data_IF_610496555631
#
_entry.id   IF_610496555631
#
_cell.length_a   1.000
_cell.length_b   1.000
_cell.length_c   1.000
_cell.angle_alpha   90.00
_cell.angle_beta   90.00
_cell.angle_gamma   90.00
#
_symmetry.space_group_name_H-M   'P 1'
#
loop_
_entity.id
_entity.type
_entity.pdbx_description
1 polymer ?
#
# COMPACT_ATOMS: atom_id res chain seq x y z
N UNK A 1 19.79 -3.13 8.12
CA UNK A 1 18.56 -2.35 9.27
C UNK A 1 18.08 -3.03 10.58
N UNK A 2 17.80 -4.85 10.56
CA UNK A 2 17.42 -5.48 11.24
C UNK A 2 18.41 -5.77 12.35
N UNK A 3 19.80 -6.00 12.05
CA UNK A 3 20.59 -5.72 13.27
C UNK A 3 21.49 -4.78 14.10
N UNK A 4 20.26 -3.39 13.43
CA UNK A 4 20.83 -2.63 14.38
C UNK A 4 19.21 -2.44 15.16
N UNK A 5 18.40 -3.06 15.93
CA UNK A 5 17.85 -3.15 16.52
C UNK A 5 17.84 -3.97 17.80
N UNK A 6 17.99 -3.40 19.10
CA UNK A 6 18.06 -3.73 19.92
C UNK A 6 17.29 -4.61 20.45
N UNK A 7 17.16 -5.71 20.59
CA UNK A 7 16.42 -6.94 21.05
C UNK A 7 15.90 -6.92 22.75
N UNK A 8 17.65 -6.64 23.42
CA UNK A 8 17.71 -6.62 24.39
C UNK A 8 16.78 -5.61 25.72
N UNK A 9 16.25 -4.77 24.95
CA UNK A 9 15.51 -4.10 25.73
C UNK A 9 14.47 -4.36 26.72
N UNK A 10 14.69 -4.15 28.18
CA UNK A 10 13.86 -4.67 29.18
C UNK A 10 13.36 -3.28 29.90
N UNK A 11 12.25 -2.85 30.33
CA UNK A 11 11.71 -2.13 30.86
C UNK A 11 11.05 -2.66 32.05
N UNK A 12 11.03 -1.94 33.33
CA UNK A 12 9.77 -2.40 34.18
C UNK A 12 8.28 -2.74 34.02
N UNK A 13 7.83 -3.96 34.44
CA UNK A 13 6.44 -4.19 33.78
C UNK A 13 5.06 -3.19 34.33
N UNK A 14 5.74 -2.53 35.47
CA UNK A 14 4.62 -1.99 36.43
C UNK A 14 4.59 -0.59 35.60
N UNK A 15 5.93 -0.20 35.25
CA UNK A 15 5.92 1.26 34.45
C UNK A 15 5.42 1.44 33.33
N UNK A 16 5.85 0.23 32.38
CA UNK A 16 5.60 0.42 31.38
C UNK A 16 3.83 0.05 31.18
N UNK A 17 3.19 -0.74 32.07
CA UNK A 17 1.84 -0.64 31.80
C UNK A 17 0.83 0.87 32.11
N UNK A 18 1.65 1.29 33.64
CA UNK A 18 0.92 2.23 33.64
C UNK A 18 0.82 3.72 32.62
N UNK A 19 1.99 3.76 32.15
CA UNK A 19 2.45 4.71 30.53
C UNK A 19 1.10 3.75 29.68
N UNK A 20 1.14 2.56 29.44
CA UNK A 20 0.61 2.07 28.23
C UNK A 20 -1.27 2.08 28.51
N UNK A 21 -1.23 2.16 29.79
CA UNK A 21 -3.13 2.07 29.66
C UNK A 21 -3.52 3.66 30.14
N UNK A 22 -2.79 4.52 30.99
CA UNK A 22 -3.22 5.40 31.44
C UNK A 22 -2.91 6.75 30.41
N UNK A 23 -1.50 6.34 29.67
CA UNK A 23 -1.03 7.80 29.29
C UNK A 23 -1.17 7.93 27.97
N UNK A 24 -0.08 6.74 27.24
CA UNK A 24 -0.14 5.96 25.48
C UNK A 24 -1.69 6.51 25.10
N UNK A 25 -2.66 5.01 26.20
CA UNK A 25 -4.08 4.70 25.40
C UNK A 25 -4.64 5.83 25.14
N UNK A 26 -4.32 7.27 26.14
CA UNK A 26 -5.47 8.58 26.08
C UNK A 26 -4.89 9.15 24.60
N UNK A 27 -3.60 9.17 24.64
CA UNK A 27 -2.87 10.13 23.46
C UNK A 27 -3.34 8.83 22.34
N UNK A 28 -3.35 8.08 22.50
CA UNK A 28 -3.98 7.31 20.64
C UNK A 28 -4.87 7.67 20.14
N UNK A 29 -5.81 7.64 21.22
CA UNK A 29 -7.32 8.19 20.94
C UNK A 29 -7.12 10.13 20.60
N UNK A 30 -6.31 10.50 21.40
CA UNK A 30 -6.17 11.98 21.30
C UNK A 30 -5.91 12.23 19.29
N UNK A 31 -4.80 11.66 19.08
CA UNK A 31 -3.85 11.81 18.00
C UNK A 31 -4.56 11.27 16.34
N UNK A 32 -6.02 10.12 16.76
CA UNK A 32 -6.66 9.80 16.09
C UNK A 32 -7.90 10.82 15.67
N UNK A 33 -8.49 11.23 16.93
CA UNK A 33 -9.21 12.49 17.06
C UNK A 33 -8.80 13.78 15.86
N UNK A 34 -7.60 13.94 16.41
CA UNK A 34 -6.95 15.47 15.94
C UNK A 34 -7.09 15.21 14.43
N UNK A 35 -6.67 13.51 13.95
CA UNK A 35 -6.47 13.12 12.23
C UNK A 35 -7.88 13.62 11.90
N UNK A 36 -8.66 12.63 11.84
CA UNK A 36 -10.08 13.51 12.44
C UNK A 36 -10.73 14.27 11.82
N UNK A 37 -10.27 15.24 13.11
CA UNK A 37 -10.78 16.71 13.03
C UNK A 37 -10.20 17.45 11.79
N UNK A 38 -8.74 17.52 11.16
CA UNK A 38 -8.09 17.78 10.55
C UNK A 38 -8.42 17.45 8.80
N UNK A 39 -9.15 16.18 8.72
CA UNK A 39 -9.30 15.02 7.61
C UNK A 39 -8.48 14.85 7.19
N UNK A 40 -7.42 14.73 8.03
CA UNK A 40 -6.11 13.54 7.50
C UNK A 40 -6.03 12.27 7.07
N UNK A 41 -6.46 11.43 6.01
CA UNK A 41 -6.38 10.21 6.11
C UNK A 41 -5.26 9.27 6.62
N UNK A 42 -5.30 8.31 7.53
CA UNK A 42 -3.67 7.34 7.96
C UNK A 42 -3.97 6.15 7.43
N UNK A 43 -2.85 5.64 7.32
CA UNK A 43 -2.23 4.35 6.96
C UNK A 43 -1.28 3.81 8.13
N UNK A 44 -1.49 2.67 8.58
CA UNK A 44 -0.64 1.98 9.48
C UNK A 44 -0.47 0.62 8.90
N UNK A 45 1.06 0.35 8.78
CA UNK A 45 1.25 -1.14 8.14
C UNK A 45 2.26 -1.47 9.55
N UNK A 46 1.24 -2.95 9.56
CA UNK A 46 1.99 -3.60 10.67
C UNK A 46 2.55 -4.69 10.09
N UNK A 47 4.10 -4.71 9.51
CA UNK A 47 4.64 -5.88 9.36
C UNK A 47 5.42 -6.86 10.63
N UNK A 48 6.15 -7.76 10.08
CA UNK A 48 6.81 -8.25 11.49
C UNK A 48 6.84 -9.70 10.99
N UNK A 49 7.58 -10.59 11.68
CA UNK A 49 8.05 -11.90 12.15
C UNK A 49 6.58 -12.85 12.29
N UNK A 50 6.32 -14.26 11.82
CA UNK A 50 5.07 -14.81 11.88
C UNK A 50 5.64 -15.02 13.77
N UNK A 51 4.64 -15.15 14.67
CA UNK A 51 4.69 -15.39 15.85
C UNK A 51 4.97 -14.14 16.86
N UNK A 52 5.42 -12.67 15.87
CA UNK A 52 5.77 -11.14 16.58
C UNK A 52 4.72 -10.69 17.08
N UNK A 53 3.58 -10.94 18.02
CA UNK A 53 1.90 -11.19 18.16
C UNK A 53 1.56 -9.91 17.62
N UNK A 54 1.70 -9.31 16.75
CA UNK A 54 1.10 -7.99 15.63
C UNK A 54 -0.44 -8.17 16.37
N UNK A 55 -1.07 -9.18 16.49
CA UNK A 55 -2.67 -9.05 16.45
C UNK A 55 -2.31 -8.43 17.86
N UNK A 56 -2.16 -8.99 18.60
CA UNK A 56 -2.13 -8.06 20.62
C UNK A 56 -1.70 -7.16 20.30
N UNK A 57 -0.53 -6.04 19.64
CA UNK A 57 -0.43 -5.35 19.62
C UNK A 57 -1.50 -4.06 19.16
N UNK A 58 -2.16 -4.80 17.77
CA UNK A 58 -2.97 -4.10 16.93
C UNK A 58 -4.62 -4.27 17.98
N UNK A 59 -4.38 -5.19 18.23
CA UNK A 59 -6.12 -5.30 19.30
C UNK A 59 -5.86 -4.46 20.61
N UNK A 60 -4.86 -4.20 21.52
CA UNK A 60 -4.42 -3.48 22.57
C UNK A 60 -4.54 -2.16 21.68
N UNK A 61 -4.31 -1.62 20.85
CA UNK A 61 -4.10 0.04 20.13
C UNK A 61 -5.82 0.22 20.02
N UNK A 62 -6.22 -0.72 19.57
CA UNK A 62 -7.80 -0.34 19.16
C UNK A 62 -8.66 -0.23 20.21
N UNK A 63 -7.82 -0.54 21.38
CA UNK A 63 -9.28 -0.19 22.60
C UNK A 63 -9.04 1.32 23.07
N UNK A 64 -8.06 1.87 22.30
CA UNK A 64 -8.21 3.26 23.04
C UNK A 64 -8.68 4.00 21.81
N UNK A 65 -9.13 3.91 21.04
CA UNK A 65 -9.21 4.07 19.63
C UNK A 65 -11.01 4.20 19.43
N UNK A 66 -11.51 5.39 18.68
CA UNK A 66 -13.13 5.34 18.43
C UNK A 66 -13.22 4.28 17.00
N UNK A 67 -13.90 3.09 17.09
CA UNK A 67 -13.68 1.95 16.21
C UNK A 67 -14.31 2.80 14.69
N UNK A 68 -15.31 3.93 15.36
CA UNK A 68 -15.71 4.09 14.15
C UNK A 68 -14.98 4.83 13.12
N UNK A 69 -13.95 5.21 13.33
CA UNK A 69 -12.90 5.94 13.05
C UNK A 69 -11.45 5.14 12.09
N UNK A 70 -11.41 3.62 12.26
CA UNK A 70 -10.43 3.47 11.52
C UNK A 70 -11.22 1.42 11.10
N UNK A 71 -10.83 0.96 10.26
CA UNK A 71 -10.30 -0.50 9.59
C UNK A 71 -9.62 -0.84 10.09
N UNK A 72 -9.80 -2.23 10.46
CA UNK A 72 -8.54 -3.15 10.63
C UNK A 72 -8.51 -4.21 9.44
N UNK A 73 -7.44 -4.14 8.03
CA UNK A 73 -7.09 -5.31 7.02
C UNK A 73 -6.15 -6.28 7.68
N UNK A 74 -6.42 -7.56 6.88
CA UNK A 74 -5.08 -8.97 7.05
C UNK A 74 -5.37 -9.74 5.56
N UNK A 75 -4.83 -8.68 4.67
CA UNK A 75 -4.49 -9.12 3.64
C UNK A 75 -3.42 -10.88 3.21
N UNK A 76 -4.01 -11.85 3.46
CA UNK A 76 -3.14 -12.85 3.57
C UNK A 76 -3.47 -13.75 2.11
N UNK A 77 -3.99 -13.46 1.50
CA UNK A 77 -4.29 -14.01 -0.04
C UNK A 77 -5.16 -12.86 -0.99
N UNK A 78 -5.12 -13.36 -2.38
CA UNK A 78 -5.86 -12.41 -3.55
C UNK A 78 -6.90 -14.04 -3.59
N UNK A 79 -7.98 -13.29 -3.55
CA UNK A 79 -9.20 -13.81 -4.17
C UNK A 79 -9.64 -14.29 -5.77
N UNK A 80 -10.48 -14.88 -6.22
CA UNK A 80 -10.38 -14.97 -7.33
C UNK A 80 -10.52 -13.23 -8.35
N UNK A 81 -11.45 -12.38 -7.82
CA UNK A 81 -11.48 -11.34 -8.31
C UNK A 81 -10.35 -10.24 -8.29
N UNK A 82 -9.82 -10.44 -6.95
CA UNK A 82 -8.08 -9.81 -7.12
C UNK A 82 -7.42 -9.98 -7.98
N UNK A 83 -7.29 -11.77 -8.37
CA UNK A 83 -6.24 -11.80 -9.12
C UNK A 83 -6.46 -11.64 -10.58
N UNK A 84 -7.79 -11.53 -11.07
CA UNK A 84 -8.26 -10.29 -12.40
C UNK A 84 -7.68 -9.31 -12.29
N UNK A 85 -7.23 -8.57 -11.50
CA UNK A 85 -6.94 -7.12 -10.76
C UNK A 85 -5.59 -6.93 -10.96
N UNK A 86 -5.42 -5.45 -11.47
CA UNK A 86 -3.44 -5.48 -11.03
C UNK A 86 -3.80 -5.29 -9.53
N UNK A 87 -2.14 -5.65 -9.00
CA UNK A 87 -1.69 -6.04 -7.35
C UNK A 87 -1.96 -5.31 -6.54
N UNK A 88 -2.53 -3.88 -6.43
CA UNK A 88 -2.54 -2.91 -5.57
C UNK A 88 -4.06 -2.83 -5.53
N UNK A 89 -5.04 -2.83 -6.64
CA UNK A 89 -6.18 -2.79 -6.40
C UNK A 89 -6.81 -3.28 -5.68
N UNK A 90 -6.95 -3.90 -4.93
CA UNK A 90 -7.08 -4.47 -3.65
C UNK A 90 -7.08 -3.64 -2.55
N UNK A 91 -5.79 -3.33 -2.67
CA UNK A 91 -5.35 -2.28 -1.90
C UNK A 91 -5.76 -0.56 -2.34
N UNK A 92 -6.13 -0.29 -2.78
CA UNK A 92 -7.04 1.58 -3.09
C UNK A 92 -8.32 0.77 -2.73
N UNK A 93 -8.68 -0.18 -2.65
CA UNK A 93 -10.19 -0.39 -2.38
C UNK A 93 -10.49 0.06 -0.93
N UNK A 94 -9.27 -0.45 -0.07
CA UNK A 94 -8.99 -0.83 1.23
C UNK A 94 -8.19 1.03 1.93
N UNK A 95 -8.22 2.00 1.42
CA UNK A 95 -7.65 3.43 1.47
C UNK A 95 -8.35 3.70 2.55
N UNK A 96 -8.51 4.60 3.80
CA UNK A 96 -8.99 5.25 4.36
C UNK A 96 -10.12 6.51 3.85
N UNK A 97 -11.22 6.63 4.36
CA UNK A 97 -11.74 8.33 3.89
C UNK A 97 -10.22 9.15 4.47
N UNK A 98 -10.97 10.38 4.07
CA UNK A 98 -10.15 11.55 5.06
C UNK A 98 -10.65 11.65 6.34
N UNK A 99 -9.91 11.50 7.23
CA UNK A 99 -9.81 11.70 8.77
C UNK A 99 -10.06 10.51 9.22
N UNK A 100 -10.24 9.42 8.58
CA UNK A 100 -9.96 7.86 9.02
C UNK A 100 -8.81 7.01 9.04
N UNK A 101 -8.21 5.81 9.40
CA UNK A 101 -7.41 5.16 9.52
C UNK A 101 -7.53 3.70 9.01
N UNK A 102 -6.80 3.49 8.26
CA UNK A 102 -6.82 1.91 7.91
C UNK A 102 -5.41 1.38 8.47
N UNK A 103 -5.40 0.26 9.30
CA UNK A 103 -4.43 -0.33 9.64
C UNK A 103 -4.33 -1.70 9.33
N UNK A 104 -3.39 -2.10 8.69
CA UNK A 104 -2.66 -3.17 7.93
C UNK A 104 -2.30 -4.27 8.98
N UNK A 105 -2.42 -5.25 9.55
CA UNK A 105 -1.73 -6.49 10.00
C UNK A 105 -0.65 -7.69 8.77
N UNK A 106 -1.64 -7.72 7.84
CA UNK A 106 -0.75 -8.30 6.66
C UNK A 106 -0.86 -7.26 5.56
N UNK A 107 0.06 -6.00 5.20
CA UNK A 107 -0.02 -5.52 3.82
C UNK A 107 0.40 -6.05 2.17
N UNK A 108 0.43 -5.45 1.77
CA UNK A 108 1.05 -5.37 0.41
C UNK A 108 2.62 -6.28 0.01
N UNK A 109 3.21 -5.87 1.48
CA UNK A 109 4.59 -6.38 1.66
C UNK A 109 4.50 -8.08 2.20
N UNK A 110 3.22 -7.97 2.78
CA UNK A 110 2.93 -9.54 3.43
C UNK A 110 3.16 -10.31 1.84
N UNK A 111 1.89 -10.33 0.98
CA UNK A 111 1.48 -10.67 -0.31
C UNK A 111 2.46 -10.98 -0.78
N UNK A 112 3.55 -9.80 -1.27
CA UNK A 112 4.68 -9.82 -2.17
C UNK A 112 5.56 -11.22 -1.67
N UNK A 113 6.00 -10.84 -0.16
CA UNK A 113 6.55 -12.02 0.38
C UNK A 113 6.02 -13.53 0.30
N UNK A 114 4.75 -13.79 0.50
CA UNK A 114 4.22 -15.14 0.49
C UNK A 114 3.87 -15.23 -0.98
N UNK A 115 4.22 -14.62 -2.27
CA UNK A 115 4.63 -15.19 -3.55
C UNK A 115 5.91 -15.43 -3.74
N UNK A 116 6.74 -15.14 -3.62
CA UNK A 116 8.48 -15.11 -3.62
C UNK A 116 8.65 -16.17 -2.23
N UNK A 117 7.98 -16.91 -1.84
CA UNK A 117 8.06 -18.12 -1.31
C UNK A 117 7.65 -19.33 -1.30
N UNK A 118 6.38 -19.05 -1.83
CA UNK A 118 5.72 -20.47 -2.25
C UNK A 118 5.79 -20.72 -3.95
N UNK A 119 6.04 -19.83 -4.53
CA UNK A 119 6.20 -19.57 -6.46
C UNK A 119 4.59 -19.98 -6.60
N UNK A 120 3.61 -19.29 -5.61
CA UNK A 120 2.19 -19.52 -6.45
C UNK A 120 2.03 -18.23 -7.08
N UNK A 121 1.13 -17.89 -7.72
CA UNK A 121 0.64 -17.05 -8.58
C UNK A 121 1.80 -15.92 -9.06
N UNK A 122 2.91 -16.09 -9.75
CA UNK A 122 3.46 -14.86 -10.51
C UNK A 122 3.25 -14.65 -11.26
N UNK A 123 1.46 -14.52 -11.78
CA UNK A 123 1.04 -13.76 -12.64
C UNK A 123 -0.02 -12.63 -12.01
N UNK A 124 0.08 -12.34 -11.05
CA UNK A 124 -0.11 -11.31 -9.96
C UNK A 124 1.06 -10.76 -9.08
N UNK A 125 2.59 -10.79 -9.18
CA UNK A 125 3.52 -10.65 -8.60
C UNK A 125 3.68 -9.17 -8.65
N UNK A 126 4.43 -8.23 -7.56
CA UNK A 126 5.10 -7.25 -7.87
C UNK A 126 6.53 -7.03 -7.70
N UNK A 127 7.31 -5.33 -7.50
CA UNK A 127 8.61 -5.26 -7.75
C UNK A 127 8.20 -4.51 -6.14
N UNK A 128 9.42 -4.27 -5.73
CA UNK A 128 9.67 -2.86 -4.70
C UNK A 128 9.72 -1.34 -5.19
N UNK A 129 10.04 -1.50 -6.51
CA UNK A 129 9.77 -0.38 -7.40
C UNK A 129 8.56 0.16 -7.58
N UNK A 130 7.53 -0.61 -7.56
CA UNK A 130 6.03 -0.39 -7.92
C UNK A 130 5.64 -0.23 -6.35
N UNK A 131 6.26 -0.70 -5.28
CA UNK A 131 5.32 -0.51 -4.07
C UNK A 131 5.93 0.84 -3.58
N UNK A 132 7.37 1.28 -3.80
CA UNK A 132 7.90 2.50 -3.78
C UNK A 132 6.87 3.76 -4.72
N UNK A 133 6.45 2.97 -5.61
CA UNK A 133 5.60 4.15 -6.16
C UNK A 133 4.47 4.56 -5.69
N UNK A 134 3.72 3.49 -5.41
CA UNK A 134 2.41 3.06 -4.75
C UNK A 134 2.62 3.70 -3.68
N UNK A 135 3.30 3.49 -2.70
CA UNK A 135 3.42 4.29 -1.54
C UNK A 135 4.13 5.94 -1.60
N UNK A 136 4.61 6.20 -2.82
CA UNK A 136 4.77 7.81 -2.68
C UNK A 136 3.49 8.23 -3.39
N UNK A 137 2.60 7.31 -3.90
CA UNK A 137 1.29 8.35 -5.23
C UNK A 137 0.39 8.67 -3.45
N UNK A 138 0.60 7.73 -2.39
CA UNK A 138 -0.20 7.65 -1.19
C UNK A 138 0.01 8.70 -0.27
N UNK A 139 1.34 9.24 0.07
CA UNK A 139 2.01 10.52 0.56
C UNK A 139 2.00 11.54 -0.63
N UNK A 140 1.92 11.54 -1.46
CA UNK A 140 1.93 13.21 -2.47
C UNK A 140 0.42 13.36 -2.64
N UNK A 141 -0.55 11.76 -2.71
CA UNK A 141 -2.00 12.20 -1.89
C UNK A 141 -2.61 12.47 -0.39
N UNK A 142 -1.26 13.25 0.45
CA UNK A 142 -1.46 13.64 1.71
C UNK A 142 -1.86 12.69 2.71
N UNK A 143 -1.69 11.32 2.22
CA UNK A 143 -1.87 10.42 3.86
C UNK A 143 -1.01 10.34 4.29
N UNK A 144 -0.96 10.13 5.63
CA UNK A 144 0.06 9.89 6.58
C UNK A 144 0.25 8.53 6.72
N UNK A 145 1.36 7.89 6.22
CA UNK A 145 1.41 6.53 6.06
C UNK A 145 2.80 5.81 7.09
N UNK A 146 2.95 5.32 8.19
CA UNK A 146 3.49 4.99 8.87
C UNK A 146 3.39 3.20 8.82
N UNK A 147 5.30 2.60 8.71
CA UNK A 147 5.51 1.52 8.51
C UNK A 147 6.54 0.91 9.71
N UNK A 148 5.42 -0.36 10.40
CA UNK A 148 6.38 -0.53 11.53
C UNK A 148 6.75 -2.55 11.22
N UNK A 149 8.19 -2.90 11.51
CA UNK A 149 8.40 -4.03 11.30
C UNK A 149 9.21 -4.44 12.56
N UNK A 150 8.05 -5.41 13.54
CA UNK A 150 8.40 -5.81 14.60
C UNK A 150 9.50 -7.10 14.30
N UNK A 151 10.44 -6.84 14.52
CA UNK A 151 11.68 -7.85 14.94
C UNK A 151 11.91 -8.40 16.02
N UNK A 152 12.13 -9.80 15.79
CA UNK A 152 12.30 -10.62 17.02
C UNK A 152 13.47 -11.82 16.92
N UNK A 153 14.14 -12.15 17.80
CA UNK A 153 15.20 -13.09 17.93
C UNK A 153 14.42 -14.08 17.49
N UNK A 154 15.19 -15.42 17.05
CA UNK A 154 14.70 -16.87 16.51
C UNK A 154 14.31 -17.49 17.89
N UNK A 155 14.94 -17.76 18.77
CA UNK A 155 14.79 -18.19 20.10
C UNK A 155 13.45 -17.13 20.24
N UNK A 156 12.59 -16.20 20.74
CA UNK A 156 11.89 -15.70 21.07
C UNK A 156 10.79 -16.06 19.92
N UNK A 157 10.96 -16.15 18.69
CA UNK A 157 9.87 -16.76 17.50
C UNK A 157 9.43 -18.26 18.19
N UNK A 158 10.20 -19.15 18.48
CA UNK A 158 10.49 -20.35 18.59
C UNK A 158 9.18 -20.11 19.85
N UNK A 159 9.33 -19.58 21.00
CA UNK A 159 8.87 -19.70 22.53
C UNK A 159 7.52 -18.75 21.96
N UNK A 160 7.36 -17.97 21.35
CA UNK A 160 5.88 -17.65 20.86
C UNK A 160 5.39 -18.84 20.09
N UNK A 161 5.67 -19.19 19.12
CA UNK A 161 4.69 -20.25 18.36
C UNK A 161 4.73 -21.87 19.71
N UNK A 162 5.50 -22.05 20.53
CA UNK A 162 5.41 -23.05 21.55
C UNK A 162 3.97 -22.49 22.20
N UNK A 163 3.80 -21.38 22.57
CA UNK A 163 2.90 -20.78 23.95
C UNK A 163 1.75 -20.62 23.03
N UNK A 164 1.45 -20.16 21.49
CA UNK A 164 0.14 -20.03 21.12
C UNK A 164 0.29 -21.29 20.54
N UNK A 165 0.58 -22.75 20.41
CA UNK A 165 0.57 -23.94 20.33
C UNK A 165 -0.16 -24.67 21.24
N UNK A 166 0.09 -24.08 22.63
CA UNK A 166 -0.53 -24.84 23.72
C UNK A 166 -1.71 -24.08 24.10
N UNK A 167 -1.92 -22.61 23.82
CA UNK A 167 -3.23 -22.01 24.27
C UNK A 167 -4.31 -22.00 23.29
N UNK A 168 -3.88 -21.91 21.92
CA UNK A 168 -5.31 -22.17 21.24
C UNK A 168 -5.60 -23.35 21.22
N UNK A 169 -7.14 -23.68 21.37
CA UNK A 169 -7.82 -25.04 21.60
C UNK A 169 -7.71 -25.76 19.89
N UNK A 170 -7.27 -26.97 19.54
CA UNK A 170 -6.88 -27.74 18.31
C UNK A 170 -7.94 -27.51 17.20
N UNK A 171 -9.56 -26.70 17.66
CA UNK A 171 -10.21 -26.29 16.65
C UNK A 171 -10.25 -24.81 16.15
N UNK A 172 -8.95 -24.15 16.77
CA UNK A 172 -9.11 -22.81 16.29
C UNK A 172 -7.69 -22.15 15.64
N UNK A 173 -7.30 -23.62 14.92
CA UNK A 173 -5.56 -23.09 14.59
C UNK A 173 -6.40 -22.10 13.18
N UNK A 174 -5.31 -20.88 13.29
CA UNK A 174 -5.38 -20.10 11.89
C UNK A 174 -5.06 -20.81 10.57
N UNK A 175 -5.91 -21.36 9.98
CA UNK A 175 -5.72 -22.20 8.43
C UNK A 175 -5.05 -21.46 7.58
N UNK A 176 -4.33 -19.97 7.85
CA UNK A 176 -4.59 -19.06 6.71
C UNK A 176 -3.06 -18.61 6.78
N UNK A 177 -2.13 -19.00 7.41
CA UNK A 177 -0.89 -19.25 7.45
C UNK A 177 -0.07 -20.14 6.09
N UNK A 178 0.42 -19.03 5.16
CA UNK A 178 0.45 -19.11 3.98
C UNK A 178 1.97 -20.06 3.91
N UNK A 179 3.30 -20.10 4.91
CA UNK A 179 4.38 -20.61 5.04
C UNK A 179 4.92 -20.24 6.72
N UNK A 180 5.75 -21.41 6.84
CA UNK A 180 6.48 -21.19 8.24
C UNK A 180 7.72 -20.87 8.18
N UNK A 181 8.29 -19.67 8.87
CA UNK A 181 9.49 -19.06 8.97
C UNK A 181 10.34 -20.13 9.79
N UNK A 182 10.15 -20.73 11.01
CA UNK A 182 10.38 -21.72 11.87
C UNK A 182 11.07 -22.68 11.17
N UNK A 183 12.51 -22.57 11.77
CA UNK A 183 13.36 -23.19 10.77
C UNK A 183 14.08 -22.89 10.21
N UNK A 184 13.63 -21.62 9.33
CA UNK A 184 14.24 -20.74 8.22
C UNK A 184 14.62 -19.45 8.52
N UNK A 185 14.93 -19.17 9.96
CA UNK A 185 15.24 -17.70 10.29
C UNK A 185 16.11 -16.87 9.06
N UNK A 186 16.78 -17.18 9.46
CA UNK A 186 18.03 -17.22 8.44
C UNK A 186 17.90 -16.24 6.85
N UNK A 187 17.19 -17.30 6.14
CA UNK A 187 16.50 -16.98 4.77
C UNK A 187 15.17 -16.00 4.97
N UNK A 188 14.78 -16.26 6.15
CA UNK A 188 13.78 -15.07 6.26
C UNK A 188 14.13 -13.54 6.79
N UNK A 189 15.08 -13.34 7.04
CA UNK A 189 16.13 -12.46 8.03
C UNK A 189 16.68 -11.90 6.99
N UNK A 190 16.89 -12.53 5.85
CA UNK A 190 17.46 -11.92 4.34
C UNK A 190 16.73 -11.19 3.52
N UNK A 191 15.23 -11.61 3.64
CA UNK A 191 13.89 -11.86 2.59
C UNK A 191 13.89 -10.53 3.33
N UNK A 192 13.69 -9.73 4.74
CA UNK A 192 13.05 -9.18 5.56
C UNK A 192 14.45 -7.90 5.16
N UNK A 193 15.65 -8.25 5.27
CA UNK A 193 16.77 -6.94 5.05
C UNK A 193 16.24 -6.49 3.77
N UNK A 194 16.27 -7.59 2.54
CA UNK A 194 16.05 -7.20 1.40
C UNK A 194 14.86 -6.11 1.29
N UNK A 195 13.73 -6.32 1.76
CA UNK A 195 12.70 -5.56 1.30
C UNK A 195 12.93 -4.40 1.71
N UNK A 196 12.98 -4.30 3.49
CA UNK A 196 13.22 -3.08 4.29
C UNK A 196 14.10 -2.27 3.14
N UNK A 197 15.51 -2.82 2.56
CA UNK A 197 16.69 -1.59 2.36
C UNK A 197 15.79 -1.03 0.82
N UNK A 198 15.05 -1.93 0.18
CA UNK A 198 14.86 -1.38 -1.41
C UNK A 198 13.56 -0.50 -0.65
N UNK A 199 12.68 -0.56 0.78
CA UNK A 199 11.53 0.45 0.46
C UNK A 199 11.38 1.40 1.85
N UNK A 200 12.93 1.39 2.01
CA UNK A 200 13.14 2.68 3.07
C UNK A 200 12.84 3.76 2.37
N UNK A 201 12.29 4.59 2.19
CA UNK A 201 11.95 5.41 1.28
C UNK A 201 11.80 6.84 2.29
N UNK A 202 12.34 8.11 2.05
CA UNK A 202 12.44 9.08 3.02
C UNK A 202 10.87 9.58 3.24
N UNK A 203 10.29 9.20 2.48
CA UNK A 203 8.65 9.93 2.28
C UNK A 203 7.56 8.64 3.25
N UNK A 204 8.30 7.87 3.10
CA UNK A 204 7.66 6.20 3.84
C UNK A 204 8.55 5.41 4.44
N UNK A 205 9.43 6.04 5.25
CA UNK A 205 10.15 5.14 6.45
C UNK A 205 9.79 3.84 7.42
N UNK A 206 10.89 2.93 7.18
CA UNK A 206 9.97 1.86 8.19
C UNK A 206 10.67 2.22 9.70
N UNK A 207 10.08 2.00 11.00
CA UNK A 207 10.30 1.79 12.04
C UNK A 207 10.37 0.08 12.49
N UNK A 208 11.35 0.32 13.11
CA UNK A 208 11.67 -0.68 13.52
C UNK A 208 12.00 -1.24 14.84
N UNK A 209 10.79 -1.99 15.20
CA UNK A 209 10.40 -2.55 16.50
C UNK A 209 11.31 -3.54 17.28
N UNK A 210 11.10 -3.32 18.69
CA UNK A 210 11.74 -4.80 19.11
C UNK A 210 10.45 -5.63 19.83
N UNK A 211 10.49 -6.94 19.40
CA UNK A 211 9.78 -7.95 19.45
C UNK A 211 9.94 -8.86 20.34
N UNK A 212 10.98 -9.16 21.33
CA UNK A 212 11.39 -9.94 22.05
C UNK A 212 10.42 -9.65 23.57
N UNK A 213 9.79 -8.52 23.54
CA UNK A 213 8.87 -8.30 25.06
C UNK A 213 7.89 -7.63 24.31
N UNK A 214 6.04 -8.48 24.50
CA UNK A 214 5.35 -7.64 24.10
C UNK A 214 4.73 -5.97 24.30
N UNK A 215 5.09 -5.89 25.81
CA UNK A 215 5.01 -4.60 26.19
C UNK A 215 5.84 -3.69 25.96
N UNK A 216 7.20 -3.58 25.72
CA UNK A 216 8.05 -2.80 24.93
C UNK A 216 8.05 -2.72 23.69
N UNK A 217 7.25 -3.59 22.58
CA UNK A 217 6.64 -3.40 21.25
C UNK A 217 5.25 -2.50 21.44
N UNK A 218 4.55 -2.81 22.28
CA UNK A 218 3.51 -1.84 22.30
C UNK A 218 4.05 -0.55 22.66
N UNK A 219 4.70 -0.40 23.10
CA UNK A 219 5.16 0.98 23.91
C UNK A 219 5.67 2.03 22.60
N UNK A 220 6.94 1.07 22.19
CA UNK A 220 7.74 1.75 20.86
C UNK A 220 6.54 1.99 19.61
N UNK A 221 5.61 1.27 18.91
CA UNK A 221 4.75 1.12 18.18
C UNK A 221 3.62 2.46 18.62
N UNK A 222 3.23 2.58 19.98
CA UNK A 222 2.27 3.31 20.42
C UNK A 222 3.10 5.04 21.08
N UNK A 223 4.11 4.90 21.09
CA UNK A 223 5.15 6.36 21.40
C UNK A 223 5.04 6.82 19.80
N UNK A 224 5.38 6.05 19.11
CA UNK A 224 5.89 6.28 17.70
C UNK A 224 4.78 6.83 16.26
N UNK A 225 3.41 5.93 16.63
CA UNK A 225 2.42 6.10 16.27
C UNK A 225 1.74 7.76 16.97
N UNK A 226 1.27 8.43 17.73
CA UNK A 226 1.15 9.37 19.00
C UNK A 226 2.02 10.46 18.24
N UNK A 227 3.82 10.27 18.32
CA UNK A 227 4.93 11.10 17.79
C UNK A 227 4.35 12.05 16.34
N UNK A 228 3.93 10.61 15.51
CA UNK A 228 4.42 10.84 13.48
C UNK A 228 3.10 11.53 13.42
N UNK A 229 2.12 10.83 13.94
CA UNK A 229 0.39 11.52 13.43
C UNK A 229 0.52 13.01 14.13
N UNK A 230 1.18 13.43 15.29
CA UNK A 230 1.07 14.96 15.55
C UNK A 230 2.05 15.90 14.87
N UNK A 231 3.26 14.86 14.55
CA UNK A 231 3.89 15.24 13.29
C UNK A 231 3.40 16.01 11.84
N UNK A 232 2.89 14.95 11.84
CA UNK A 232 1.92 14.65 10.12
C UNK A 232 0.73 15.71 9.83
N UNK A 233 -0.07 15.58 11.28
CA UNK A 233 -1.28 16.91 11.44
C UNK A 233 -0.86 17.72 11.47
N UNK A 234 0.29 18.48 12.07
CA UNK A 234 0.99 19.81 11.85
C UNK A 234 1.21 20.29 10.91
N UNK A 235 1.70 19.46 9.98
CA UNK A 235 1.96 19.50 8.52
C UNK A 235 1.14 19.92 7.72
N UNK A 236 0.20 18.99 7.50
CA UNK A 236 -1.19 19.17 7.05
C UNK A 236 -1.91 20.06 7.25
N UNK A 237 -1.81 20.23 7.95
CA UNK A 237 -2.66 21.95 8.50
C UNK A 237 -2.00 22.43 8.17
N UNK A 238 -0.86 22.98 8.04
CA UNK A 238 -0.06 23.94 7.39
C UNK A 238 -0.30 24.26 5.73
N UNK A 239 -0.01 23.22 5.38
CA UNK A 239 -0.33 23.17 3.85
C UNK A 239 -1.65 23.29 3.69
N UNK A 240 -2.41 23.20 4.24
CA UNK A 240 -3.82 23.07 4.04
C UNK A 240 -4.28 24.79 4.18
N UNK A 241 -3.37 25.22 5.19
CA UNK A 241 -3.67 26.86 5.00
C UNK A 241 -3.21 27.77 3.96
N UNK A 242 -1.68 27.24 3.77
CA UNK A 242 -0.60 27.96 2.80
C UNK A 242 -1.74 27.91 1.10
N UNK A 243 -2.48 26.52 1.36
CA UNK A 243 -3.03 26.22 0.04
C UNK A 243 -4.66 26.95 -0.14
N UNK A 244 -4.92 27.58 0.78
CA UNK A 244 -6.22 28.57 0.37
C UNK A 244 -6.14 29.35 -0.39
N UNK A 245 -7.21 29.25 -1.53
CA UNK A 245 -6.64 30.02 -3.48
C UNK A 245 -6.57 31.50 -2.78
N UNK A 246 -5.11 32.25 -2.79
CA UNK A 246 -4.95 33.59 -3.08
C UNK A 246 -5.32 33.88 -4.67
N UNK A 247 -7.06 34.53 -4.73
CA UNK A 247 -6.78 34.65 -5.62
C UNK A 247 -6.09 36.09 -6.34
N UNK A 248 -5.26 35.74 -7.04
CA UNK A 248 -4.15 36.34 -7.65
C UNK A 248 -2.71 35.16 -7.78
N UNK A 249 -2.80 34.27 -7.85
CA UNK A 249 -0.93 33.98 -8.48
C UNK A 249 -1.32 33.19 -10.18
N UNK A 250 -0.95 34.23 -11.05
CA UNK A 250 -0.30 33.54 -12.12
C UNK A 250 0.89 32.91 -11.94
N UNK A 251 0.85 31.30 -11.70
CA UNK A 251 1.92 30.41 -11.67
C UNK A 251 2.41 30.70 -13.08
N UNK A 252 3.60 30.71 -13.30
CA UNK A 252 4.33 30.89 -14.82
C UNK A 252 4.60 29.17 -14.82
N UNK A 253 3.34 28.47 -14.95
CA UNK A 253 3.45 27.30 -15.48
C UNK A 253 4.19 27.27 -16.55
N UNK A 254 5.65 26.44 -16.88
CA UNK A 254 5.96 26.39 -17.30
C UNK A 254 5.15 25.51 -18.71
N UNK A 255 4.26 26.32 -19.47
CA UNK A 255 3.64 25.85 -20.62
C UNK A 255 4.18 25.05 -21.32
N UNK A 256 4.35 23.95 -21.09
CA UNK A 256 4.90 22.48 -22.03
C UNK A 256 3.72 22.49 -23.44
N UNK A 257 3.88 24.09 -23.95
CA UNK A 257 3.60 24.23 -25.34
C UNK A 257 3.63 23.05 -25.97
N UNK A 258 3.25 21.60 -26.19
CA UNK A 258 3.26 20.49 -27.03
C UNK A 258 2.46 20.36 -28.20
N UNK A 259 1.28 21.12 -27.75
CA UNK A 259 0.13 21.11 -28.80
C UNK A 259 0.55 22.09 -29.88
N UNK A 260 0.86 23.24 -29.65
CA UNK A 260 1.26 24.49 -30.87
C UNK A 260 2.73 23.49 -31.89
N UNK A 261 3.31 22.62 -31.12
CA UNK A 261 4.02 21.96 -32.18
C UNK A 261 3.29 20.97 -33.52
N UNK A 262 2.08 20.60 -33.31
CA UNK A 262 0.79 20.29 -33.83
C UNK A 262 0.62 20.79 -34.97
N UNK A 263 1.26 20.02 -36.34
CA UNK A 263 0.98 20.53 -37.75
C UNK A 263 -0.26 20.34 -38.10
N UNK A 264 -1.48 20.91 -37.75
CA UNK A 264 -3.07 20.72 -38.17
C UNK A 264 -3.11 21.12 -39.86
N UNK A 265 -2.26 21.87 -40.82
CA UNK A 265 -2.17 21.77 -41.95
C UNK A 265 -2.42 20.04 -42.61
N UNK A 266 -1.88 19.43 -41.73
CA UNK A 266 -1.68 17.87 -42.26
C UNK A 266 -2.87 17.04 -42.84
N UNK A 267 -3.14 17.19 -44.20
CA UNK A 267 -4.02 16.44 -44.58
C UNK A 267 -4.35 14.86 -45.48
N UNK A 268 -5.19 14.26 -45.79
CA UNK A 268 -4.58 13.23 -46.63
C UNK A 268 -5.93 12.92 -47.46
N UNK A 269 -5.89 12.70 -48.38
CA UNK A 269 -6.86 12.14 -49.99
C UNK A 269 -7.57 11.05 -49.32
N UNK A 270 -8.87 11.72 -50.21
CA UNK A 270 -10.17 10.35 -49.80
C UNK A 270 -9.37 8.90 -50.06
N UNK A 271 -9.09 8.98 -50.90
CA UNK A 271 -8.59 7.37 -52.01
C UNK A 271 -7.61 6.92 -50.84
N UNK A 272 -6.42 7.69 -50.68
CA UNK A 272 -5.26 7.20 -49.74
C UNK A 272 -6.06 7.06 -47.92
N UNK A 273 -6.70 8.01 -47.79
CA UNK A 273 -7.23 7.54 -46.18
C UNK A 273 -8.33 6.17 -46.17
N UNK A 274 -9.02 6.09 -47.28
CA UNK A 274 -9.72 4.49 -47.43
C UNK A 274 -8.79 3.28 -47.13
N UNK A 275 -7.91 3.43 -48.18
CA UNK A 275 -6.96 2.06 -48.56
C UNK A 275 -5.89 1.93 -47.15
N UNK A 276 -5.60 2.96 -46.42
CA UNK A 276 -4.84 2.77 -45.42
C UNK A 276 -5.89 2.89 -43.98
N UNK A 277 -6.85 3.21 -44.03
CA UNK A 277 -8.09 2.66 -42.96
C UNK A 277 -8.19 0.86 -42.71
N UNK A 278 -8.38 0.64 -44.11
CA UNK A 278 -8.70 -0.87 -43.98
C UNK A 278 -7.26 -1.15 -44.26
N UNK A 279 -6.35 -1.44 -44.46
CA UNK A 279 -5.06 -2.11 -44.28
C UNK A 279 -4.49 -1.91 -42.78
N UNK A 280 -5.02 -0.68 -41.85
CA UNK A 280 -4.90 -0.58 -40.44
C UNK A 280 -5.79 -1.12 -39.66
N UNK A 281 -6.76 -1.45 -40.27
CA UNK A 281 -7.99 -1.97 -39.55
C UNK A 281 -7.66 -3.60 -39.47
N UNK A 282 -7.81 -4.11 -40.69
CA UNK A 282 -6.72 -5.67 -40.26
C UNK A 282 -5.79 -6.16 -39.50
N UNK A 283 -4.53 -4.75 -39.79
CA UNK A 283 -3.53 -5.18 -39.04
C UNK A 283 -4.02 -4.74 -36.99
N UNK A 284 -4.99 -4.32 -36.95
CA UNK A 284 -5.47 -4.25 -35.34
C UNK A 284 -6.47 -5.19 -35.51
N UNK A 285 -6.97 -5.85 -36.04
CA UNK A 285 -7.29 -7.59 -36.13
C UNK A 285 -6.81 -7.91 -35.39
N UNK A 286 -5.63 -8.14 -36.13
CA UNK A 286 -4.48 -9.36 -36.21
C UNK A 286 -4.15 -9.07 -35.06
N UNK A 287 -3.27 -7.96 -34.69
CA UNK A 287 -2.63 -7.66 -33.29
C UNK A 287 -3.61 -8.11 -32.23
N UNK A 288 -5.52 -8.02 -32.09
CA UNK A 288 -5.67 -8.32 -31.06
C UNK A 288 -5.95 -9.69 -30.74
N UNK A 289 -5.74 -10.43 -31.57
CA UNK A 289 -5.86 -12.02 -31.61
C UNK A 289 -4.78 -12.59 -31.05
N UNK A 290 -3.46 -11.98 -31.69
CA UNK A 290 -2.46 -11.88 -31.04
C UNK A 290 -2.20 -11.70 -29.33
N UNK A 291 -2.87 -10.81 -28.99
CA UNK A 291 -2.41 -10.07 -27.50
C UNK A 291 -3.95 -11.31 -26.63
N UNK A 292 -4.80 -11.67 -27.32
CA UNK A 292 -5.58 -12.62 -26.79
C UNK A 292 -4.98 -14.03 -26.49
N UNK A 293 -4.31 -14.38 -27.68
CA UNK A 293 -3.89 -15.29 -27.41
C UNK A 293 -2.39 -15.54 -26.41
N UNK A 294 -1.43 -14.42 -26.68
CA UNK A 294 -0.39 -14.28 -25.26
C UNK A 294 -0.86 -13.80 -24.01
N UNK A 295 -2.51 -13.60 -23.82
CA UNK A 295 -2.93 -13.47 -22.44
C UNK A 295 -2.39 -11.47 -22.07
N UNK A 296 -1.92 -10.81 -23.04
CA UNK A 296 -1.98 -9.46 -23.10
C UNK A 296 -3.04 -8.04 -23.26
N UNK A 297 -2.84 -7.78 -22.04
CA UNK A 297 -4.41 -6.44 -22.25
C UNK A 297 -3.94 -5.39 -22.68
N UNK A 298 -4.65 -4.38 -23.45
CA UNK A 298 -4.44 -3.07 -23.99
C UNK A 298 -5.52 -2.27 -23.50
N UNK A 299 -4.61 -1.18 -23.58
CA UNK A 299 -5.69 0.03 -22.57
C UNK A 299 -5.36 1.36 -23.38
N UNK A 300 -6.20 1.63 -24.06
CA UNK A 300 -6.20 2.80 -25.20
C UNK A 300 -7.43 3.77 -24.24
N UNK A 301 -6.50 5.09 -23.94
CA UNK A 301 -6.83 6.66 -23.85
C UNK A 301 -7.44 7.68 -24.56
N UNK A 302 -7.86 7.98 -25.12
CA UNK A 302 -8.27 8.88 -25.99
C UNK A 302 -8.59 10.11 -25.21
N UNK A 303 -8.08 11.37 -25.34
CA UNK A 303 -8.09 12.91 -24.84
C UNK A 303 -7.79 13.90 -25.77
N UNK A 304 -8.35 14.54 -25.11
CA UNK A 304 -8.79 15.74 -26.43
C UNK A 304 -10.00 17.01 -25.75
N UNK A 305 -9.84 18.21 -27.22
CA UNK A 305 -10.89 19.07 -26.74
C UNK A 305 -12.31 18.42 -27.13
N UNK A 306 -13.16 18.68 -26.14
CA UNK A 306 -14.77 18.75 -27.00
C UNK A 306 -14.87 19.59 -28.94
N UNK A 307 -15.24 17.95 -28.74
CA UNK A 307 -16.12 17.68 -30.72
C UNK A 307 -14.50 17.70 -31.43
N UNK A 308 -13.48 17.31 -31.04
CA UNK A 308 -12.58 17.13 -31.87
C UNK A 308 -12.03 15.35 -32.23
N UNK A 309 -13.32 14.79 -32.19
CA UNK A 309 -13.54 13.88 -32.99
C UNK A 309 -12.99 12.50 -32.32
N UNK A 310 -13.01 12.19 -31.18
CA UNK A 310 -11.97 11.28 -30.30
C UNK A 310 -13.72 10.05 -30.61
N UNK A 311 -14.42 10.08 -30.51
CA UNK A 311 -15.52 9.37 -30.54
C UNK A 311 -15.77 8.46 -32.23
N UNK A 312 -15.31 9.45 -33.43
CA UNK A 312 -15.15 8.88 -34.28
C UNK A 312 -13.58 8.44 -34.39
N UNK A 313 -12.57 8.79 -34.05
CA UNK A 313 -11.41 7.99 -34.12
C UNK A 313 -11.81 6.66 -33.13
N UNK A 314 -12.51 6.14 -31.81
CA UNK A 314 -12.63 5.38 -31.38
C UNK A 314 -13.53 4.48 -32.02
N UNK A 315 -14.60 5.28 -32.88
CA UNK A 315 -15.48 4.00 -33.89
C UNK A 315 -14.61 3.33 -34.94
N UNK A 316 -13.50 3.97 -35.60
CA UNK A 316 -12.85 3.22 -36.90
C UNK A 316 -12.03 2.59 -35.99
N UNK A 317 -11.39 3.04 -34.93
CA UNK A 317 -10.46 1.63 -33.96
C UNK A 317 -11.37 0.44 -34.12
N UNK A 318 -12.21 0.26 -33.55
CA UNK A 318 -12.80 -0.53 -33.28
C UNK A 318 -13.86 -1.34 -34.31
N UNK A 319 -14.08 -0.44 -35.35
CA UNK A 319 -14.50 -1.54 -36.72
C UNK A 319 -14.39 -2.38 -36.71
N UNK A 320 -13.04 -3.07 -36.99
CA UNK A 320 -12.31 -4.17 -37.15
C UNK A 320 -12.14 -5.22 -35.99
N UNK A 321 -12.31 -4.72 -34.67
CA UNK A 321 -12.43 -5.49 -33.66
C UNK A 321 -13.37 -6.63 -33.24
N UNK A 322 -12.92 -7.80 -32.67
CA UNK A 322 -13.85 -8.77 -31.86
C UNK A 322 -14.49 -7.51 -30.79
N UNK A 323 -15.60 -7.35 -30.47
CA UNK A 323 -16.45 -6.81 -29.19
C UNK A 323 -16.18 -7.39 -28.30
N UNK A 324 -16.05 -8.84 -28.22
CA UNK A 324 -16.24 -10.39 -26.83
C UNK A 324 -14.79 -10.56 -26.94
N UNK A 325 -13.94 -9.71 -27.30
CA UNK A 325 -12.56 -10.61 -27.39
C UNK A 325 -11.09 -9.40 -26.15
#
# INVERSE_FOLDING_TARGET
>A
MLNQVDLGTKMKKEELKEVLDEKLGYELGRVQRHARAAGMPVILVIEGWRHSRRSEIVGTMMQFMDARGFRVYSSTKFNEEDRRMPFFSKFWRQLPEPGNMSVYRHSWYYLKNAIKVKKENEAVSTSFEHINAFEKQLTDGQYCLLKFFIHMSEEQQKNNEKDIKRTLAKAWRPHDEIYSEVGSYDKFKKCYSEMMEATNTENAPWHLISGDDLEVAKYQVFTTVVEEINKAVKAFTADKAAKKPSTNQSENEKTYDVLSKVDLSKTVDKDTYKEKLEKYQEKIRALQAEAFYKGVSAVFAFEGWDAAGKGGAIRRLTAAMDPLS
#
